data_IF_211224993460
#
_entry.id   IF_211224993460
#
_cell.length_a   1.000
_cell.length_b   1.000
_cell.length_c   1.000
_cell.angle_alpha   90.00
_cell.angle_beta   90.00
_cell.angle_gamma   90.00
#
_symmetry.space_group_name_H-M   'P 1'
#
loop_
_entity.id
_entity.type
_entity.pdbx_description
1 polymer ?
#
# COMPACT_ATOMS: atom_id res chain seq x y z
N UNK A 1 -15.09 -28.96 -23.29
CA UNK A 1 -15.04 -28.19 -21.74
C UNK A 1 -13.13 -27.98 -21.33
N UNK A 2 -12.15 -28.38 -21.65
CA UNK A 2 -10.92 -27.87 -21.73
C UNK A 2 -10.90 -26.60 -21.67
N UNK A 3 -11.32 -26.54 -23.56
CA UNK A 3 -11.01 -24.74 -24.02
C UNK A 3 -11.51 -23.55 -23.11
N UNK A 4 -13.09 -24.42 -22.72
CA UNK A 4 -14.03 -23.20 -21.60
C UNK A 4 -13.09 -22.70 -20.30
N UNK A 5 -12.53 -23.78 -20.05
CA UNK A 5 -12.01 -23.88 -18.45
C UNK A 5 -10.40 -23.40 -18.81
N UNK A 6 -9.77 -23.46 -19.64
CA UNK A 6 -8.29 -22.81 -19.77
C UNK A 6 -8.68 -21.29 -20.12
N UNK A 7 -9.52 -20.95 -20.94
CA UNK A 7 -9.86 -19.76 -20.73
C UNK A 7 -10.30 -18.85 -19.66
N UNK A 8 -11.02 -19.36 -18.50
CA UNK A 8 -11.51 -18.72 -17.48
C UNK A 8 -9.82 -18.47 -16.71
N UNK A 9 -8.98 -19.80 -16.72
CA UNK A 9 -7.98 -19.90 -15.85
C UNK A 9 -6.87 -18.75 -16.24
N UNK A 10 -6.83 -18.10 -17.54
CA UNK A 10 -6.54 -17.00 -18.31
C UNK A 10 -6.52 -15.89 -18.04
N UNK A 11 -8.39 -15.59 -17.59
CA UNK A 11 -9.38 -14.32 -17.14
C UNK A 11 -8.37 -14.17 -15.76
N UNK A 12 -8.32 -15.25 -14.92
CA UNK A 12 -8.30 -14.74 -13.97
C UNK A 12 -6.78 -14.34 -13.56
N UNK A 13 -5.74 -15.24 -14.37
CA UNK A 13 -4.62 -14.87 -14.25
C UNK A 13 -4.28 -13.07 -14.52
N UNK A 14 -4.93 -12.79 -15.81
CA UNK A 14 -4.94 -11.93 -16.01
C UNK A 14 -5.41 -10.36 -14.59
N UNK A 15 -6.32 -10.88 -14.38
CA UNK A 15 -6.95 -10.37 -13.40
C UNK A 15 -5.31 -9.13 -12.25
N UNK A 16 -5.45 -10.43 -11.67
CA UNK A 16 -4.21 -10.58 -10.94
C UNK A 16 -2.75 -9.57 -11.35
N UNK A 17 -2.45 -9.92 -12.45
CA UNK A 17 -0.96 -9.42 -13.34
C UNK A 17 -1.85 -8.10 -13.74
N UNK A 18 -3.13 -7.40 -13.58
CA UNK A 18 -3.51 -5.70 -13.91
C UNK A 18 -3.81 -5.42 -12.19
N UNK A 19 -4.29 -6.12 -11.26
CA UNK A 19 -4.07 -5.88 -10.10
C UNK A 19 -2.59 -5.79 -9.11
N UNK A 20 -1.65 -6.32 -10.02
CA UNK A 20 -0.17 -6.16 -9.17
C UNK A 20 0.45 -4.73 -9.75
N UNK A 21 -0.25 -5.20 -11.60
CA UNK A 21 0.41 -3.59 -12.28
C UNK A 21 -0.36 -2.05 -12.01
N UNK A 22 -1.58 -2.18 -11.45
CA UNK A 22 -2.37 -0.83 -10.73
C UNK A 22 -1.16 -0.73 -9.64
N UNK A 23 -0.91 -1.90 -8.65
CA UNK A 23 -0.14 -1.22 -7.41
C UNK A 23 1.51 -0.85 -7.60
N UNK A 24 2.25 -1.44 -8.61
CA UNK A 24 3.43 -1.08 -9.21
C UNK A 24 2.77 0.53 -9.73
N UNK A 25 2.40 0.39 -10.33
CA UNK A 25 2.04 2.25 -10.96
C UNK A 25 1.35 2.82 -9.94
N UNK A 26 0.81 2.84 -8.87
CA UNK A 26 0.57 3.23 -7.79
C UNK A 26 1.52 4.15 -6.86
N UNK A 27 2.58 2.85 -6.59
CA UNK A 27 3.56 3.18 -6.14
C UNK A 27 4.98 3.85 -6.90
N UNK A 28 5.23 3.94 -8.15
CA UNK A 28 5.87 4.60 -9.04
C UNK A 28 4.99 5.86 -9.05
N UNK A 29 3.81 6.09 -9.13
CA UNK A 29 3.57 7.79 -9.80
C UNK A 29 3.70 8.19 -8.04
N UNK A 30 3.34 7.61 -6.95
CA UNK A 30 3.56 8.64 -5.25
C UNK A 30 5.09 8.49 -5.14
N UNK A 31 6.18 7.70 -5.58
CA UNK A 31 7.17 7.81 -5.60
C UNK A 31 8.19 8.86 -6.46
N UNK A 32 7.68 8.90 -7.64
CA UNK A 32 7.81 10.53 -8.51
C UNK A 32 7.24 11.59 -8.44
N UNK A 33 5.92 11.58 -7.27
CA UNK A 33 5.63 12.46 -6.77
C UNK A 33 6.56 13.05 -5.71
N UNK A 34 6.68 12.35 -5.15
CA UNK A 34 7.21 12.37 -3.46
C UNK A 34 9.02 13.19 -4.01
N UNK A 35 9.49 12.61 -5.03
CA UNK A 35 10.91 12.61 -5.54
C UNK A 35 10.64 13.91 -6.54
N UNK A 36 9.85 14.46 -7.06
CA UNK A 36 10.29 15.42 -7.96
C UNK A 36 9.24 17.08 -7.57
N UNK A 37 8.39 16.87 -7.24
CA UNK A 37 7.12 17.93 -6.40
C UNK A 37 8.27 19.03 -5.90
N UNK A 38 7.93 20.56 -5.55
CA UNK A 38 8.81 20.84 -5.01
C UNK A 38 8.03 21.45 -3.41
N UNK A 39 7.36 21.34 -2.92
CA UNK A 39 6.65 21.23 -2.07
C UNK A 39 7.44 20.54 -1.35
N UNK A 40 7.87 18.78 -1.42
CA UNK A 40 8.41 18.00 -0.38
C UNK A 40 10.26 18.26 -0.53
N UNK A 41 10.49 18.81 -1.59
CA UNK A 41 11.77 19.17 -1.89
C UNK A 41 12.72 19.01 -0.34
N UNK A 42 12.45 19.88 0.54
CA UNK A 42 13.61 20.16 1.71
C UNK A 42 13.20 18.80 2.65
N UNK A 43 12.32 18.11 2.94
CA UNK A 43 11.72 16.78 3.36
C UNK A 43 12.69 15.87 2.93
N UNK A 44 12.57 15.65 1.44
CA UNK A 44 13.11 14.67 0.76
C UNK A 44 15.01 14.96 0.69
N UNK A 45 15.31 16.33 0.95
CA UNK A 45 16.82 16.44 0.90
C UNK A 45 17.21 15.93 2.28
N UNK A 46 16.71 16.01 3.55
CA UNK A 46 16.71 15.43 4.77
C UNK A 46 16.61 14.04 5.01
N UNK A 47 15.62 13.49 4.39
CA UNK A 47 15.01 11.65 4.26
C UNK A 47 15.71 10.53 2.67
N UNK A 48 16.08 11.62 2.08
CA UNK A 48 16.34 11.23 0.45
C UNK A 48 15.02 10.14 -0.14
N UNK A 49 15.45 9.05 -0.51
CA UNK A 49 14.34 7.97 -0.88
C UNK A 49 13.98 7.42 0.14
N UNK A 50 14.43 7.29 1.36
CA UNK A 50 13.24 6.90 2.34
C UNK A 50 11.76 7.01 2.37
N UNK A 51 11.79 8.44 2.72
CA UNK A 51 10.58 9.04 2.28
C UNK A 51 9.63 8.51 1.10
N UNK A 52 10.17 8.45 -0.34
CA UNK A 52 9.29 8.34 -1.36
C UNK A 52 8.80 6.85 -1.38
N UNK A 53 9.66 5.89 -0.49
CA UNK A 53 9.40 4.34 -0.07
C UNK A 53 8.33 4.59 0.92
N UNK A 54 8.88 4.80 1.92
CA UNK A 54 7.44 4.93 2.90
C UNK A 54 6.66 5.16 2.56
N UNK A 55 6.27 6.14 1.56
CA UNK A 55 4.76 6.79 0.80
C UNK A 55 4.43 5.91 0.05
N UNK A 56 5.02 5.68 -0.90
CA UNK A 56 4.37 4.25 -1.88
C UNK A 56 4.13 3.29 -1.53
N UNK A 57 4.59 2.50 -0.48
CA UNK A 57 4.59 1.32 0.42
C UNK A 57 3.29 1.84 0.94
N UNK A 58 2.75 3.00 2.01
CA UNK A 58 1.50 3.69 2.39
C UNK A 58 0.24 3.56 1.55
N UNK A 59 0.22 4.00 0.10
CA UNK A 59 -0.76 3.82 -0.51
C UNK A 59 -0.79 2.65 -1.18
N UNK A 60 -0.18 1.59 -1.60
CA UNK A 60 -0.04 0.07 -1.77
C UNK A 60 -1.01 -0.77 -0.96
N UNK A 61 -0.50 -0.25 0.72
CA UNK A 61 -1.00 -1.07 1.72
C UNK A 61 -2.67 -0.40 1.71
N UNK A 62 -2.57 0.94 1.74
CA UNK A 62 -4.26 1.41 1.62
C UNK A 62 -4.89 0.72 0.67
N UNK A 63 -4.62 0.90 -0.68
CA UNK A 63 -5.55 0.00 -1.60
C UNK A 63 -5.36 -1.47 -1.29
N UNK A 64 -4.39 -2.02 -0.81
CA UNK A 64 -4.46 -3.65 -0.59
C UNK A 64 -6.07 -3.43 0.23
N UNK A 65 -5.66 -2.82 1.58
CA UNK A 65 -6.51 -2.75 2.74
C UNK A 65 -7.91 -3.15 2.47
N UNK A 66 -8.11 -1.83 1.28
CA UNK A 66 -9.61 -1.91 0.31
C UNK A 66 -9.78 -2.98 -0.01
N UNK A 67 -8.63 -3.45 -0.71
CA UNK A 67 -9.87 -4.63 -1.90
C UNK A 67 -9.49 -6.13 -0.90
N UNK A 68 -9.00 -5.96 0.06
CA UNK A 68 -9.35 -7.56 0.90
C UNK A 68 -10.28 -7.26 1.28
N UNK A 69 -11.17 -6.39 1.63
CA UNK A 69 -12.64 -6.41 2.79
C UNK A 69 -13.49 -6.84 1.56
N UNK A 70 -13.57 -6.42 0.05
CA UNK A 70 -14.33 -6.34 -1.28
C UNK A 70 -15.14 -7.87 -0.85
N UNK A 71 -13.87 -9.05 -0.62
CA UNK A 71 -14.67 -10.19 -0.69
C UNK A 71 -15.44 -10.98 0.50
N UNK A 72 -15.16 -10.13 1.45
CA UNK A 72 -15.95 -10.04 2.59
C UNK A 72 -17.43 -9.32 3.17
N UNK A 73 -17.35 -8.70 2.45
CA UNK A 73 -18.78 -7.73 1.82
C UNK A 73 -19.82 -8.38 1.77
N UNK A 74 -20.65 -8.53 2.43
CA UNK A 74 -21.49 -9.50 1.82
C UNK A 74 -22.79 -9.07 0.74
N UNK A 75 -22.59 -7.75 0.91
CA UNK A 75 -23.52 -7.58 -0.07
C UNK A 75 -23.24 -7.10 -1.09
N UNK A 76 -21.97 -7.26 -1.33
CA UNK A 76 -21.31 -6.79 -2.82
C UNK A 76 -21.08 -8.48 -3.28
N UNK A 77 -21.41 -9.87 -2.22
CA UNK A 77 -21.30 -11.01 -2.65
C UNK A 77 -22.54 -11.08 -3.07
N UNK A 78 -23.66 -10.92 -2.58
CA UNK A 78 -24.82 -11.15 -2.83
C UNK A 78 -24.96 -10.39 -3.96
N UNK A 79 -24.92 -9.24 -4.35
CA UNK A 79 -25.26 -8.71 -5.52
C UNK A 79 -24.30 -9.40 -6.97
N UNK A 80 -23.14 -9.83 -6.62
CA UNK A 80 -22.62 -10.17 -7.53
C UNK A 80 -23.54 -11.55 -7.95
N UNK A 81 -23.38 -12.73 -6.68
CA UNK A 81 -25.15 -13.39 -6.40
C UNK A 81 -26.02 -13.54 -8.12
N UNK A 82 -26.40 -12.32 -7.93
CA UNK A 82 -27.66 -11.96 -8.93
C UNK A 82 -27.27 -11.70 -10.28
N UNK A 83 -25.96 -10.71 -10.29
CA UNK A 83 -25.49 -11.36 -11.78
C UNK A 83 -25.32 -12.37 -12.36
N UNK A 84 -24.38 -13.25 -11.26
CA UNK A 84 -24.42 -14.83 -11.87
C UNK A 84 -25.01 -15.64 -11.36
N UNK A 85 -26.60 -15.53 -11.22
CA UNK A 85 -27.59 -16.07 -11.20
C UNK A 85 -28.07 -16.69 -12.90
N UNK A 86 -27.67 -15.83 -13.53
CA UNK A 86 -28.02 -15.89 -15.12
C UNK A 86 -27.13 -16.89 -15.44
N UNK A 87 -25.62 -17.40 -14.72
CA UNK A 87 -24.52 -18.29 -14.79
C UNK A 87 -24.62 -19.51 -14.19
N UNK A 88 -24.17 -20.68 -15.57
CA UNK A 88 -24.07 -22.06 -14.70
C UNK A 88 -23.46 -21.75 -13.59
N UNK A 89 -23.95 -23.10 -12.30
CA UNK A 89 -23.52 -23.65 -10.83
C UNK A 89 -22.31 -23.58 -10.74
N UNK A 90 -21.44 -24.17 -12.40
CA UNK A 90 -20.25 -24.68 -12.41
C UNK A 90 -19.49 -23.13 -11.96
N UNK A 91 -19.51 -22.41 -12.81
CA UNK A 91 -18.74 -20.67 -13.11
C UNK A 91 -19.08 -20.13 -11.59
N UNK A 92 -19.97 -20.23 -10.70
CA UNK A 92 -20.65 -19.55 -9.48
C UNK A 92 -19.40 -20.21 -8.82
N UNK A 93 -19.42 -21.54 -8.53
CA UNK A 93 -18.54 -22.00 -7.45
C UNK A 93 -17.06 -21.49 -7.77
N UNK A 94 -16.51 -21.59 -8.63
CA UNK A 94 -14.87 -20.77 -9.11
C UNK A 94 -14.73 -19.62 -9.24
N UNK A 95 -15.94 -18.26 -9.64
CA UNK A 95 -15.39 -17.26 -9.21
C UNK A 95 -15.30 -17.30 -7.54
N UNK A 96 -16.17 -17.65 -6.56
CA UNK A 96 -15.84 -17.53 -5.15
C UNK A 96 -14.72 -18.04 -4.51
N UNK A 97 -14.47 -19.34 -5.59
CA UNK A 97 -12.73 -19.51 -4.87
C UNK A 97 -11.57 -18.69 -5.10
N UNK A 98 -11.85 -18.17 -6.70
CA UNK A 98 -11.24 -17.03 -6.79
C UNK A 98 -10.81 -16.30 -6.27
N UNK A 99 -11.96 -15.76 -5.63
CA UNK A 99 -12.39 -14.32 -4.65
C UNK A 99 -11.32 -14.86 -3.48
N UNK A 100 -11.41 -15.88 -2.88
CA UNK A 100 -10.85 -16.45 -1.75
C UNK A 100 -9.61 -16.49 -2.46
N UNK A 101 -8.63 -16.99 -3.18
CA UNK A 101 -7.34 -16.21 -4.05
C UNK A 101 -6.62 -15.06 -4.18
N UNK A 102 -7.56 -14.08 -4.52
CA UNK A 102 -7.30 -12.84 -4.64
C UNK A 102 -7.35 -12.48 -2.87
N UNK A 103 -7.81 -12.47 -2.09
CA UNK A 103 -7.50 -12.22 -0.98
C UNK A 103 -7.18 -12.50 0.06
N UNK A 104 -6.10 -13.43 -0.33
CA UNK A 104 -5.33 -14.30 0.13
C UNK A 104 -4.02 -13.39 -0.57
N UNK A 105 -3.85 -13.33 -1.93
CA UNK A 105 -2.73 -12.55 -2.92
C UNK A 105 -2.69 -11.23 -2.17
N UNK A 106 -3.83 -10.19 -2.18
CA UNK A 106 -3.42 -9.26 -0.98
C UNK A 106 -3.14 -9.26 -0.09
N UNK A 107 -3.50 -10.22 0.82
CA UNK A 107 -2.97 -10.31 2.53
C UNK A 107 -1.49 -10.25 2.14
N UNK A 108 -0.53 -11.47 1.29
CA UNK A 108 0.38 -11.47 1.12
C UNK A 108 1.00 -9.92 0.31
N UNK A 109 0.41 -9.05 -0.02
CA UNK A 109 1.31 -7.65 -0.43
C UNK A 109 1.11 -6.67 0.56
N UNK A 110 0.38 -6.79 1.18
CA UNK A 110 0.08 -5.94 2.63
C UNK A 110 1.00 -6.35 3.29
N UNK A 111 1.30 -7.62 3.70
CA UNK A 111 2.34 -8.09 5.11
C UNK A 111 3.83 -7.82 4.15
N UNK A 112 4.12 -7.52 2.98
CA UNK A 112 5.30 -7.37 2.40
C UNK A 112 5.19 -6.11 2.42
N UNK A 113 4.69 -4.79 1.93
CA UNK A 113 3.85 -4.02 2.14
C UNK A 113 4.61 -2.68 3.57
N UNK A 114 3.50 -3.86 4.14
CA UNK A 114 3.78 -3.30 5.86
C UNK A 114 5.21 -3.25 6.45
N UNK A 115 6.14 -4.21 6.19
CA UNK A 115 7.71 -4.62 6.25
C UNK A 115 8.35 -3.53 5.78
N UNK A 116 8.17 -3.51 4.54
CA UNK A 116 8.99 -2.17 3.40
C UNK A 116 8.56 -0.86 4.15
N UNK A 117 7.17 -0.65 4.48
CA UNK A 117 6.82 0.62 5.04
C UNK A 117 7.89 0.73 6.52
N UNK A 118 7.27 -0.03 7.37
CA UNK A 118 7.91 0.28 8.52
C UNK A 118 9.77 0.16 8.64
N UNK A 119 10.49 -0.39 7.98
CA UNK A 119 11.86 -0.37 7.58
C UNK A 119 12.49 1.22 7.08
N UNK A 120 11.43 1.43 6.43
CA UNK A 120 11.31 2.84 5.66
C UNK A 120 11.33 3.88 6.84
N UNK A 121 10.56 3.55 7.83
CA UNK A 121 9.86 4.56 8.63
C UNK A 121 11.21 4.23 9.69
N UNK A 122 12.19 3.35 9.92
CA UNK A 122 13.09 3.24 10.90
C UNK A 122 13.97 4.18 10.56
N UNK A 123 14.36 3.71 8.88
CA UNK A 123 15.22 4.97 8.29
C UNK A 123 14.79 6.05 8.15
N UNK A 124 13.92 6.53 8.29
CA UNK A 124 13.41 7.83 8.16
C UNK A 124 13.34 8.61 9.35
N UNK A 125 13.05 7.75 10.50
CA UNK A 125 13.22 8.05 11.82
C UNK A 125 14.98 8.32 12.39
N UNK A 126 15.72 7.30 11.52
CA UNK A 126 17.08 7.89 11.84
C UNK A 126 17.79 8.78 11.04
N UNK A 127 16.95 9.03 9.78
CA UNK A 127 17.37 10.55 9.20
C UNK A 127 17.04 11.72 9.67
N UNK A 128 16.16 11.54 10.24
CA UNK A 128 15.44 12.78 10.99
C UNK A 128 16.21 13.26 12.21
N UNK A 129 16.96 12.37 12.91
CA UNK A 129 18.07 12.69 14.02
C UNK A 129 19.31 12.71 13.59
N UNK A 130 19.59 12.73 12.67
CA UNK A 130 21.13 12.63 12.13
C UNK A 130 21.19 13.64 11.42
N UNK A 131 20.57 14.53 10.57
CA UNK A 131 19.84 15.13 9.36
C UNK A 131 19.35 16.38 10.30
N UNK A 132 19.30 17.02 11.39
CA UNK A 132 18.40 17.78 12.13
C UNK A 132 18.79 19.07 11.90
N UNK A 133 18.11 20.37 11.35
CA UNK A 133 18.58 21.39 10.97
C UNK A 133 17.67 22.61 11.69
N UNK A 134 18.48 23.10 12.70
CA UNK A 134 18.28 24.24 13.69
C UNK A 134 17.63 25.50 13.25
N UNK A 135 17.71 25.40 11.82
CA UNK A 135 17.26 26.91 11.51
C UNK A 135 15.85 26.13 11.29
N UNK A 136 15.51 25.28 10.25
CA UNK A 136 13.56 24.77 10.20
C UNK A 136 13.50 23.92 10.96
N UNK A 137 13.15 24.07 12.12
CA UNK A 137 12.74 23.42 13.39
C UNK A 137 11.44 22.71 12.99
N UNK A 138 10.23 23.35 11.95
CA UNK A 138 9.21 23.25 11.58
C UNK A 138 9.06 22.05 10.44
N UNK A 139 10.09 21.61 10.08
CA UNK A 139 10.18 20.43 9.08
C UNK A 139 10.54 19.23 9.84
N UNK A 140 11.38 19.43 10.97
CA UNK A 140 12.18 18.42 11.80
C UNK A 140 10.90 17.55 12.39
N UNK A 141 11.02 16.39 12.71
CA UNK A 141 10.44 15.35 13.38
C UNK A 141 11.05 15.36 14.61
N UNK A 142 12.48 15.33 14.92
CA UNK A 142 13.10 15.54 16.18
C UNK A 142 12.81 16.92 16.91
N UNK A 143 12.92 16.68 18.27
CA UNK A 143 13.05 17.56 19.20
C UNK A 143 14.78 18.22 19.09
N UNK A 144 15.20 17.53 18.98
CA UNK A 144 16.87 17.67 19.19
C UNK A 144 17.53 16.69 17.90
N UNK A 145 18.64 17.68 18.48
CA UNK A 145 19.83 16.19 17.35
C UNK A 145 20.61 15.17 18.21
N UNK A 146 20.32 14.17 17.25
CA UNK A 146 20.97 12.75 18.01
C UNK A 146 19.39 12.20 19.32
N UNK A 147 18.30 12.61 18.55
CA UNK A 147 17.10 12.06 19.82
C UNK A 147 17.06 10.45 19.26
N UNK A 148 16.93 9.86 20.43
CA UNK A 148 16.59 8.44 19.93
C UNK A 148 15.22 8.01 18.96
N UNK A 149 15.34 7.48 17.67
CA UNK A 149 14.66 7.18 16.54
C UNK A 149 13.32 6.42 17.58
N UNK A 150 13.78 5.90 18.32
CA UNK A 150 12.57 4.85 18.49
C UNK A 150 11.23 5.96 19.41
N UNK A 151 11.71 6.94 20.31
CA UNK A 151 10.75 7.89 20.43
C UNK A 151 10.27 9.17 19.58
N UNK A 152 11.49 9.29 18.13
CA UNK A 152 10.40 9.63 16.99
C UNK A 152 9.20 8.95 16.64
N UNK A 153 8.98 7.87 16.20
CA UNK A 153 8.43 6.64 15.66
C UNK A 153 7.54 6.69 16.68
N UNK A 154 7.71 6.83 18.14
CA UNK A 154 6.40 6.55 19.26
C UNK A 154 5.73 7.86 19.55
N UNK A 155 6.58 9.31 19.66
CA UNK A 155 5.74 9.91 20.57
C UNK A 155 5.60 10.68 19.27
N UNK A 156 5.70 10.69 18.31
CA UNK A 156 4.97 11.39 17.08
C UNK A 156 3.91 10.87 16.19
N UNK A 157 3.84 9.70 16.19
CA UNK A 157 3.50 8.44 15.75
C UNK A 157 2.03 8.71 15.51
N UNK A 158 0.56 9.62 15.97
CA UNK A 158 -0.31 10.06 15.84
C UNK A 158 -0.22 11.32 14.74
N UNK A 159 0.09 12.40 14.75
CA UNK A 159 0.59 13.21 14.14
C UNK A 159 1.43 12.54 12.57
N UNK A 160 1.94 12.27 12.67
CA UNK A 160 2.92 12.14 11.80
C UNK A 160 2.02 11.18 10.89
N UNK A 161 1.24 10.09 11.36
CA UNK A 161 0.67 8.88 10.76
C UNK A 161 -0.58 10.03 9.61
N UNK A 162 -1.22 10.22 10.49
CA UNK A 162 -2.53 12.07 9.59
C UNK A 162 -1.78 12.37 9.03
N UNK A 163 -0.78 13.33 9.09
CA UNK A 163 0.12 14.57 8.38
C UNK A 163 0.48 13.92 6.31
N UNK A 164 0.76 12.88 6.96
CA UNK A 164 1.44 12.34 6.04
C UNK A 164 0.31 11.00 5.38
N UNK A 165 -0.18 10.63 5.93
CA UNK A 165 -1.70 9.65 5.01
C UNK A 165 -2.45 10.42 4.27
N UNK A 166 -2.54 11.54 3.82
CA UNK A 166 -2.99 12.63 2.97
C UNK A 166 -2.45 13.06 1.71
#
# INVERSE_FOLDING_TARGET
>A
MNLLISLFSLSLSLQQILWAFICVLLFYRTFNRYKYEPRFYYVHQMLGSSLCISRGSASVINLNCGLVLLPMCRVVVTSLRGILRKMSMYTMRVIIDSCKGFHIACAYAIVLSSVIHYTAHVINARNFSMNYNRIYTNVNAAKYQYEDPLWIILGTGWYYFVFFSD
#
